data_IF_123647813685
#
_entry.id   IF_123647813685
#
_cell.length_a   1.000
_cell.length_b   1.000
_cell.length_c   1.000
_cell.angle_alpha   90.00
_cell.angle_beta   90.00
_cell.angle_gamma   90.00
#
_symmetry.space_group_name_H-M   'P 1'
#
loop_
_entity.id
_entity.type
_entity.pdbx_description
1 polymer ?
#
# COMPACT_ATOMS: atom_id res chain seq x y z
N UNK A 1 -3.85 10.14 -12.03
CA UNK A 1 -2.69 9.01 -12.64
C UNK A 1 -1.48 9.36 -12.43
N UNK A 2 -1.07 8.42 -11.47
CA UNK A 2 0.17 8.21 -11.03
C UNK A 2 1.12 8.79 -12.06
N UNK A 3 2.60 9.10 -11.99
CA UNK A 3 3.79 9.38 -12.84
C UNK A 3 4.78 9.84 -12.27
N UNK A 4 6.14 9.59 -12.73
CA UNK A 4 7.24 9.99 -12.23
C UNK A 4 7.18 11.51 -11.91
N UNK A 5 6.24 12.06 -13.07
CA UNK A 5 6.80 13.80 -12.86
C UNK A 5 5.65 14.35 -11.68
N UNK A 6 4.46 13.90 -11.29
CA UNK A 6 3.76 14.17 -10.38
C UNK A 6 3.58 13.60 -8.77
N UNK A 7 4.81 12.19 -8.96
CA UNK A 7 5.06 11.77 -7.38
C UNK A 7 5.12 12.74 -6.27
N UNK A 8 6.07 13.69 -6.38
CA UNK A 8 6.14 14.79 -5.60
C UNK A 8 4.60 15.46 -5.11
N UNK A 9 4.30 15.58 -5.47
CA UNK A 9 2.68 16.14 -5.07
C UNK A 9 1.46 15.46 -4.71
N UNK A 10 1.86 13.82 -4.60
CA UNK A 10 1.33 12.84 -4.12
C UNK A 10 1.86 12.01 -3.02
N UNK A 11 3.13 11.83 -2.89
CA UNK A 11 3.50 11.34 -1.92
C UNK A 11 3.56 11.29 -0.53
N UNK A 12 2.54 12.43 -0.08
CA UNK A 12 2.07 13.16 1.18
C UNK A 12 0.79 12.14 1.79
N UNK A 13 0.20 12.07 0.51
CA UNK A 13 -0.86 10.92 1.17
C UNK A 13 -0.90 9.27 0.90
N UNK A 14 0.54 8.77 0.79
CA UNK A 14 0.91 7.80 0.41
C UNK A 14 1.36 6.77 1.47
N UNK A 15 1.00 5.18 1.60
CA UNK A 15 1.55 4.71 2.71
C UNK A 15 3.20 5.17 2.74
N UNK A 16 3.78 4.89 3.76
CA UNK A 16 5.35 4.82 4.13
C UNK A 16 5.94 4.39 3.50
N UNK A 17 5.31 3.26 3.39
CA UNK A 17 6.09 2.13 2.90
C UNK A 17 5.71 1.55 1.69
N UNK A 18 5.29 2.48 0.94
CA UNK A 18 5.05 2.61 -0.61
C UNK A 18 6.04 2.57 -1.85
N UNK A 19 6.26 1.53 -2.60
CA UNK A 19 7.41 1.64 -3.20
C UNK A 19 7.77 2.93 -4.43
N UNK A 20 6.95 3.40 -5.33
CA UNK A 20 7.04 4.57 -5.68
C UNK A 20 7.53 6.15 -4.44
N UNK A 21 6.84 6.13 -3.28
CA UNK A 21 7.60 7.04 -2.33
C UNK A 21 8.68 7.23 -2.15
N UNK A 22 9.51 5.34 -1.51
CA UNK A 22 10.46 5.14 -1.02
C UNK A 22 11.57 5.66 -2.38
N UNK A 23 11.21 5.28 -3.36
CA UNK A 23 12.08 5.39 -4.77
C UNK A 23 11.64 6.98 -4.96
N UNK A 24 11.11 7.36 -4.82
CA UNK A 24 10.76 9.31 -4.56
C UNK A 24 12.14 9.94 -4.02
N UNK A 25 11.88 9.40 -2.86
CA UNK A 25 12.83 9.90 -1.17
C UNK A 25 14.33 9.59 -1.54
N UNK A 26 14.36 8.52 -2.28
CA UNK A 26 15.76 8.15 -2.44
C UNK A 26 16.02 7.07 -1.36
N UNK A 27 14.91 6.46 -0.96
CA UNK A 27 14.90 5.21 0.45
C UNK A 27 15.00 3.79 -0.38
N UNK A 28 15.83 3.17 0.25
CA UNK A 28 15.64 1.80 0.09
C UNK A 28 14.45 1.21 -0.03
N UNK A 29 14.17 0.34 -0.77
CA UNK A 29 12.73 -1.13 -0.35
C UNK A 29 13.29 -2.39 0.64
N UNK A 30 11.87 -2.56 1.42
CA UNK A 30 12.51 -3.40 2.12
C UNK A 30 12.78 -4.88 1.49
N UNK A 31 13.52 -5.63 2.64
CA UNK A 31 13.66 -6.86 1.89
C UNK A 31 12.75 -7.85 1.68
N UNK A 32 11.46 -8.00 2.27
CA UNK A 32 10.25 -8.86 1.88
C UNK A 32 9.83 -7.78 0.86
N UNK A 33 10.19 -6.89 -0.18
CA UNK A 33 9.86 -6.08 -0.83
C UNK A 33 9.71 -6.85 -2.43
N UNK A 34 8.66 -6.92 -3.67
CA UNK A 34 8.64 -8.54 -4.60
C UNK A 34 9.82 -8.47 -5.59
N UNK A 35 10.63 -6.66 -5.87
CA UNK A 35 11.36 -6.11 -6.61
C UNK A 35 13.25 -6.79 -5.94
N UNK A 36 13.09 -6.59 -4.82
CA UNK A 36 14.58 -7.44 -3.70
C UNK A 36 14.25 -8.71 -4.01
N UNK A 37 13.31 -9.24 -2.93
CA UNK A 37 13.22 -10.46 -2.67
C UNK A 37 12.85 -11.35 -3.99
N UNK A 38 12.14 -11.06 -5.07
CA UNK A 38 12.10 -11.75 -6.20
C UNK A 38 10.52 -12.81 -5.92
N UNK A 39 10.18 -13.32 -4.98
CA UNK A 39 9.27 -13.55 -4.55
C UNK A 39 7.70 -12.77 -4.49
N UNK A 40 6.45 -12.78 -5.09
CA UNK A 40 5.65 -11.92 -4.36
C UNK A 40 4.89 -13.30 -3.36
N UNK A 41 5.67 -14.03 -2.49
CA UNK A 41 4.53 -14.56 -1.50
C UNK A 41 5.24 -14.14 -0.37
N UNK A 42 6.67 -13.42 -0.25
CA UNK A 42 7.31 -12.63 0.70
C UNK A 42 6.85 -11.35 1.46
N UNK A 43 5.70 -10.33 0.39
CA UNK A 43 4.75 -9.78 1.69
C UNK A 43 3.78 -10.24 2.22
N UNK A 44 3.05 -11.06 1.91
CA UNK A 44 2.23 -12.05 2.93
C UNK A 44 3.18 -12.63 3.88
N UNK A 45 4.26 -13.12 3.87
CA UNK A 45 5.04 -13.92 5.11
C UNK A 45 5.63 -12.82 6.06
N UNK A 46 6.24 -11.62 5.43
CA UNK A 46 6.24 -10.25 5.79
C UNK A 46 4.65 -10.09 7.10
N UNK A 47 3.82 -10.37 6.79
CA UNK A 47 2.71 -9.41 7.40
C UNK A 47 2.34 -8.46 6.93
N UNK A 48 3.16 -7.97 5.90
CA UNK A 48 2.89 -6.41 5.34
C UNK A 48 1.30 -6.54 3.91
N UNK A 49 0.53 -7.52 4.20
CA UNK A 49 0.28 -7.62 2.94
C UNK A 49 -1.83 -7.77 4.07
N UNK A 50 -2.41 -7.24 3.13
CA UNK A 50 -3.75 -6.76 3.14
C UNK A 50 -4.94 -8.01 3.32
N UNK A 51 -4.20 -9.25 2.59
CA UNK A 51 -4.91 -10.38 2.03
C UNK A 51 -5.54 -10.88 3.31
N UNK A 52 -6.98 -11.24 3.06
CA UNK A 52 -8.32 -11.51 3.94
C UNK A 52 -8.11 -10.49 5.22
N UNK A 53 -8.31 -9.00 5.00
CA UNK A 53 -8.43 -7.68 5.29
C UNK A 53 -9.93 -7.27 5.14
N UNK A 54 -9.88 -7.50 3.88
CA UNK A 54 -11.05 -6.42 3.18
C UNK A 54 -12.61 -7.33 2.69
N UNK A 55 -13.21 -7.03 2.54
CA UNK A 55 -14.25 -7.22 1.82
C UNK A 55 -14.83 -6.89 1.00
N UNK A 56 -15.41 -7.09 -0.13
CA UNK A 56 -15.81 -6.49 -1.24
C UNK A 56 -17.23 -5.63 -0.89
N UNK A 57 -16.88 -4.24 -1.91
CA UNK A 57 -17.72 -3.29 -1.57
C UNK A 57 -19.26 -3.34 -1.50
N UNK A 58 -19.75 -3.95 -2.78
CA UNK A 58 -21.09 -4.28 -3.00
C UNK A 58 -21.34 -5.48 -2.15
N UNK A 59 -21.05 -5.73 -1.23
CA UNK A 59 -21.64 -6.78 -0.48
C UNK A 59 -21.70 -6.42 1.42
N UNK A 60 -20.99 -4.26 1.34
CA UNK A 60 -21.66 -3.88 2.10
C UNK A 60 -22.28 -2.63 1.96
N UNK A 61 -23.50 -2.19 2.62
CA UNK A 61 -24.12 -0.87 2.39
C UNK A 61 -23.53 0.57 2.25
N UNK A 62 -23.77 1.47 1.50
CA UNK A 62 -22.99 2.35 1.36
C UNK A 62 -22.89 3.01 2.60
N UNK A 63 -24.21 3.21 3.45
CA UNK A 63 -24.27 4.23 4.60
C UNK A 63 -23.21 3.52 5.18
N UNK A 64 -22.72 2.07 5.74
CA UNK A 64 -21.73 1.37 6.34
C UNK A 64 -20.62 1.40 6.05
N UNK A 65 -19.93 2.03 4.73
CA UNK A 65 -18.39 1.98 4.01
C UNK A 65 -17.61 2.83 5.13
N UNK A 66 -17.72 3.94 5.80
CA UNK A 66 -17.08 4.64 6.90
C UNK A 66 -16.73 3.45 8.10
N UNK A 67 -17.39 2.68 8.24
CA UNK A 67 -17.02 2.07 9.17
C UNK A 67 -15.68 0.55 8.98
N UNK A 68 -15.14 0.81 7.83
CA UNK A 68 -15.01 0.11 6.72
C UNK A 68 -12.96 0.79 6.27
N UNK A 69 -13.13 2.09 6.54
CA UNK A 69 -11.82 2.87 6.74
C UNK A 69 -10.82 2.46 7.52
N UNK A 70 -9.33 2.02 7.29
CA UNK A 70 -8.35 1.92 7.66
C UNK A 70 -8.13 3.04 8.16
N UNK A 71 -7.95 3.19 9.52
CA UNK A 71 -6.82 4.20 10.32
C UNK A 71 -6.07 4.19 10.65
N UNK A 72 -4.89 4.93 10.13
CA UNK A 72 -3.37 4.71 10.46
C UNK A 72 -2.52 4.76 9.29
N UNK A 73 -1.08 4.34 9.87
CA UNK A 73 -0.15 4.15 8.76
C UNK A 73 -0.41 2.54 8.57
N UNK A 74 -0.35 2.06 6.96
CA UNK A 74 0.13 0.44 6.61
C UNK A 74 1.35 0.43 6.34
#
# INVERSE_FOLDING_TARGET
>A
MLTPKNIGEIAYWMPTTCAYRLRYEGKPLYDWHPLISGDPETVHSAGISVKGWTVPEFEVDEDEWEDYIIEGEL
#
